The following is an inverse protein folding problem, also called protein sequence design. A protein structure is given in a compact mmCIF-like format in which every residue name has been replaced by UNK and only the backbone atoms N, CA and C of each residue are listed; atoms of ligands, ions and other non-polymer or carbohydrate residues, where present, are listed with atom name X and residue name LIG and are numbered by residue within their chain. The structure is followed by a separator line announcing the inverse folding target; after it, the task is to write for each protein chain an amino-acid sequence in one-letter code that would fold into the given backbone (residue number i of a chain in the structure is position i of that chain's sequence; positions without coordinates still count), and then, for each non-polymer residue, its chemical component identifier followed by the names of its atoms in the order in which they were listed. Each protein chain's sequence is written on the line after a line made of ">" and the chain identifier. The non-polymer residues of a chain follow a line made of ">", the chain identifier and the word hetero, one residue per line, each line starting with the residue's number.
data_IF_332850148240
#
_entry.id   IF_332850148240
#
_cell.length_a   1.000
_cell.length_b   1.000
_cell.length_c   1.000
_cell.angle_alpha   90.00
_cell.angle_beta   90.00
_cell.angle_gamma   90.00
#
_symmetry.space_group_name_H-M   'P 1'
#
loop_
_entity.id
_entity.type
_entity.pdbx_description
1 polymer ?
#
# COMPACT_ATOMS: atom_id res chain seq x y z
N UNK A 1 -15.43 24.32 5.36
CA UNK A 1 -14.63 24.18 4.06
C UNK A 1 -14.41 22.78 3.62
N UNK A 2 -14.68 22.61 2.35
CA UNK A 2 -14.84 21.09 1.98
C UNK A 2 -13.54 20.78 1.42
N UNK A 3 -12.80 19.90 2.29
CA UNK A 3 -11.42 19.36 1.85
C UNK A 3 -11.75 18.17 1.66
N UNK A 4 -10.54 17.79 0.68
CA UNK A 4 -10.06 16.24 -0.18
C UNK A 4 -8.96 15.95 0.22
N UNK A 5 -8.73 14.85 1.02
CA UNK A 5 -6.97 14.47 1.75
C UNK A 5 -6.78 12.80 0.74
N UNK A 6 -5.93 13.00 0.16
CA UNK A 6 -5.40 12.41 -0.69
C UNK A 6 -3.65 11.17 0.76
N UNK A 7 -4.24 9.94 0.78
CA UNK A 7 -3.11 9.22 1.35
C UNK A 7 -2.34 8.56 0.81
N UNK A 8 -1.21 8.22 0.41
CA UNK A 8 -0.88 7.26 -0.28
C UNK A 8 0.68 6.21 0.50
N UNK A 9 0.67 5.62 1.56
CA UNK A 9 1.48 4.34 1.91
C UNK A 9 2.37 3.90 1.51
N UNK A 10 3.26 4.23 1.10
CA UNK A 10 4.73 3.46 0.51
C UNK A 10 5.36 2.99 1.87
N UNK A 11 6.53 2.19 0.85
CA UNK A 11 7.24 1.22 1.94
C UNK A 11 8.38 1.88 2.25
N UNK A 12 8.89 3.15 2.04
CA UNK A 12 9.44 4.44 2.99
C UNK A 12 8.78 5.51 3.02
N UNK A 13 8.37 6.21 2.56
CA UNK A 13 7.36 7.72 2.99
C UNK A 13 6.35 7.21 2.64
N UNK A 14 5.64 7.82 3.43
CA UNK A 14 3.91 8.30 3.56
C UNK A 14 3.96 9.84 3.05
N UNK A 15 3.17 9.50 1.76
CA UNK A 15 2.63 11.13 0.92
C UNK A 15 1.13 11.53 1.24
N UNK A 16 1.22 12.93 1.45
CA UNK A 16 -0.12 12.99 1.75
C UNK A 16 -0.41 14.53 0.74
N UNK A 17 -1.59 14.58 0.44
CA UNK A 17 -2.27 15.63 -0.43
C UNK A 17 -3.86 15.91 -0.28
N UNK A 18 -3.45 17.23 0.28
CA UNK A 18 -4.90 18.16 0.64
C UNK A 18 -5.41 19.09 -0.07
N UNK A 19 -6.51 18.63 -0.91
CA UNK A 19 -7.15 19.96 -1.88
C UNK A 19 -8.32 20.64 -1.26
N UNK A 20 -8.24 22.25 -1.05
CA UNK A 20 -9.24 22.69 -0.68
C UNK A 20 -10.58 22.99 -1.67
N UNK A 21 -11.60 23.60 -0.94
CA UNK A 21 -12.20 23.58 -2.20
C UNK A 21 -12.12 24.94 -3.32
N UNK A 22 -11.11 25.82 -2.94
CA UNK A 22 -10.56 26.71 -4.05
C UNK A 22 -9.60 25.58 -5.00
N UNK A 23 -9.01 24.41 -4.73
CA UNK A 23 -8.33 23.40 -5.55
C UNK A 23 -7.30 24.32 -5.33
N UNK A 24 -6.52 24.75 -4.34
CA UNK A 24 -4.82 25.10 -3.60
C UNK A 24 -4.80 24.00 -3.22
N UNK A 25 -3.30 23.15 -3.30
CA UNK A 25 -2.50 22.47 -2.91
C UNK A 25 -1.81 22.12 -1.16
N UNK A 26 -2.20 21.27 -0.58
CA UNK A 26 -0.78 21.44 0.33
C UNK A 26 -0.16 19.93 0.41
N UNK A 27 0.57 19.74 0.28
CA UNK A 27 1.33 18.38 0.64
C UNK A 27 2.63 18.16 1.60
N UNK A 28 2.12 17.02 2.22
CA UNK A 28 3.14 16.59 2.92
C UNK A 28 3.58 15.30 3.14
N UNK A 29 4.90 15.20 3.61
CA UNK A 29 5.90 13.45 3.31
C UNK A 29 6.32 13.57 4.56
N UNK A 30 6.08 12.14 5.29
CA UNK A 30 6.72 11.53 6.33
C UNK A 30 7.33 10.48 6.26
N UNK A 31 8.37 9.83 7.01
CA UNK A 31 8.98 8.38 6.55
C UNK A 31 7.73 7.49 7.24
N UNK A 32 7.44 6.31 6.41
CA UNK A 32 6.73 5.25 7.00
C UNK A 32 7.12 4.49 7.96
N UNK A 33 6.15 4.02 8.57
CA UNK A 33 6.38 3.02 9.64
C UNK A 33 5.94 1.74 9.73
N UNK A 34 6.92 0.86 9.45
CA UNK A 34 6.41 -0.12 8.75
C UNK A 34 5.72 -1.37 9.83
N UNK A 35 6.09 -1.05 11.28
CA UNK A 35 5.46 -2.10 12.11
C UNK A 35 4.25 -1.25 12.73
N UNK A 36 3.70 -0.31 12.64
CA UNK A 36 2.63 0.53 12.59
C UNK A 36 2.09 1.66 11.58
N UNK A 37 2.04 1.21 10.30
CA UNK A 37 1.69 2.54 9.30
C UNK A 37 0.38 3.63 10.25
N UNK A 38 -0.05 3.34 11.18
CA UNK A 38 -1.26 4.47 11.71
C UNK A 38 -0.33 5.56 12.54
N UNK A 39 1.02 5.47 12.76
CA UNK A 39 1.94 6.48 13.03
C UNK A 39 2.38 7.23 12.28
N UNK A 40 2.85 7.03 11.00
CA UNK A 40 2.85 7.77 9.96
C UNK A 40 2.16 8.78 9.78
N UNK A 41 0.63 8.12 10.02
CA UNK A 41 -0.72 8.65 9.26
C UNK A 41 -1.01 10.05 10.20
N UNK A 42 -0.47 9.63 11.24
CA UNK A 42 -0.72 10.66 12.48
C UNK A 42 0.09 11.40 12.18
N UNK A 43 1.76 11.24 12.31
CA UNK A 43 2.41 12.19 11.90
C UNK A 43 2.27 13.36 10.64
N UNK A 44 1.72 12.27 9.45
CA UNK A 44 1.86 13.37 8.19
C UNK A 44 0.45 14.51 8.46
N UNK A 45 -0.99 14.39 9.35
CA UNK A 45 -1.59 14.67 9.28
C UNK A 45 -1.74 16.08 10.31
N UNK A 46 -0.33 15.89 11.11
CA UNK A 46 0.25 17.09 12.20
C UNK A 46 0.63 17.58 11.17
N UNK A 47 1.27 17.46 10.42
CA UNK A 47 2.55 18.32 9.73
C UNK A 47 1.09 19.53 8.61
N UNK A 48 0.63 18.88 8.06
CA UNK A 48 -0.89 18.91 7.11
C UNK A 48 -0.93 20.36 7.60
N UNK A 49 -1.67 20.07 8.96
CA UNK A 49 -2.51 20.57 10.31
C UNK A 49 -1.30 21.91 10.47
N UNK A 50 -0.04 21.93 10.70
CA UNK A 50 0.45 22.74 10.90
C UNK A 50 0.70 23.76 9.62
N UNK A 51 1.02 23.10 8.58
CA UNK A 51 0.59 23.81 7.64
C UNK A 51 -0.29 24.65 7.12
N UNK A 52 -0.86 24.56 7.26
CA UNK A 52 -2.35 25.33 7.68
C UNK A 52 -3.13 26.00 8.63
N UNK A 53 -2.05 26.25 9.35
CA UNK A 53 -2.26 26.31 11.00
C UNK A 53 -3.73 26.64 11.71
N UNK A 54 -4.17 24.83 11.19
CA UNK A 54 -4.98 24.47 12.21
C UNK A 54 -4.70 22.97 12.90
N UNK A 55 -6.30 22.97 13.54
CA UNK A 55 -5.71 21.62 14.33
C UNK A 55 -6.21 20.50 13.26
N UNK A 56 -5.69 19.29 13.54
CA UNK A 56 -5.94 17.96 13.15
C UNK A 56 -7.55 17.83 13.59
N UNK A 57 -8.00 17.98 14.18
CA UNK A 57 -9.40 17.83 14.51
C UNK A 57 -10.64 19.01 13.33
N UNK A 58 -9.61 20.11 13.35
CA UNK A 58 -10.56 21.21 11.96
C UNK A 58 -10.44 20.45 10.81
N UNK A 59 -9.09 20.02 10.31
CA UNK A 59 -8.69 19.61 9.19
C UNK A 59 -9.70 18.00 8.59
N UNK A 60 -10.22 17.43 9.80
CA UNK A 60 -10.46 15.93 9.60
C UNK A 60 -11.84 16.21 9.92
N UNK A 61 -12.70 17.00 10.15
CA UNK A 61 -14.00 17.95 10.49
C UNK A 61 -14.42 18.06 9.10
N UNK A 62 -13.59 18.58 8.07
CA UNK A 62 -13.96 19.39 7.10
C UNK A 62 -13.49 18.69 5.89
N UNK A 63 -13.23 17.49 5.91
CA UNK A 63 -12.53 16.18 5.14
C UNK A 63 -13.92 15.40 4.79
N UNK A 64 -14.56 15.90 3.47
CA UNK A 64 -15.52 14.81 3.35
C UNK A 64 -14.93 14.47 1.89
N UNK A 65 -13.98 14.04 2.15
CA UNK A 65 -13.28 12.56 1.02
C UNK A 65 -12.06 12.55 1.27
N UNK A 66 -11.79 11.02 1.88
CA UNK A 66 -10.99 10.59 2.02
C UNK A 66 -10.08 9.91 0.67
N UNK A 67 -8.94 9.49 0.64
CA UNK A 67 -8.61 8.82 -0.73
C UNK A 67 -7.40 7.92 -0.11
N UNK A 68 -7.43 6.66 0.35
CA UNK A 68 -6.19 5.42 0.68
C UNK A 68 -5.63 5.08 -0.50
N UNK A 69 -4.78 4.94 -0.53
CA UNK A 69 -3.70 3.89 -1.06
C UNK A 69 -2.51 3.12 -0.34
N UNK A 70 -1.99 2.45 -0.75
CA UNK A 70 -0.67 1.46 -0.10
C UNK A 70 -0.08 0.62 -0.91
N UNK A 71 1.30 0.60 -1.24
CA UNK A 71 2.02 -0.55 -1.92
C UNK A 71 2.22 -2.02 -0.68
N UNK A 72 1.73 -1.95 0.48
CA UNK A 72 2.57 -2.94 1.48
C UNK A 72 2.39 -3.84 0.81
N UNK A 73 0.93 -4.24 0.09
CA UNK A 73 1.07 -5.60 -0.25
C UNK A 73 2.18 -5.75 -1.35
N UNK A 74 2.39 -5.36 -2.56
CA UNK A 74 3.32 -5.32 -3.42
C UNK A 74 4.57 -5.31 -2.63
N UNK A 75 4.76 -4.82 -1.77
CA UNK A 75 6.13 -4.17 -0.88
C UNK A 75 6.41 -5.97 -0.56
N UNK A 76 5.43 -6.68 0.42
CA UNK A 76 5.23 -7.63 1.33
C UNK A 76 5.76 -8.98 -0.13
N UNK A 77 5.43 -9.22 -1.06
CA UNK A 77 5.21 -10.11 -2.44
C UNK A 77 7.13 -9.48 -3.05
N UNK A 78 7.61 -8.71 -3.18
CA UNK A 78 8.91 -8.27 -3.75
C UNK A 78 9.94 -8.72 -2.64
N UNK A 79 9.62 -8.44 -1.63
CA UNK A 79 10.32 -8.70 -0.17
C UNK A 79 10.40 -10.49 0.49
N UNK A 80 9.45 -11.41 -0.19
CA UNK A 80 8.80 -12.54 0.43
C UNK A 80 8.46 -12.36 1.75
N UNK A 81 8.14 -11.01 2.35
CA UNK A 81 7.77 -11.23 3.83
C UNK A 81 6.54 -11.57 4.23
N UNK A 82 5.40 -12.49 3.72
CA UNK A 82 4.19 -12.49 3.64
C UNK A 82 4.08 -13.43 4.42
N UNK A 83 2.59 -14.48 5.29
CA UNK A 83 2.77 -14.90 6.18
C UNK A 83 2.95 -16.37 5.53
N UNK A 84 3.63 -17.46 6.24
CA UNK A 84 3.47 -19.09 6.33
C UNK A 84 2.42 -19.03 5.88
N UNK A 85 1.94 -19.49 4.70
CA UNK A 85 0.70 -20.48 4.14
C UNK A 85 1.19 -21.90 4.35
N UNK A 86 0.22 -22.90 4.38
CA UNK A 86 -0.20 -24.05 4.41
C UNK A 86 -1.04 -24.48 3.09
N UNK A 87 -0.81 -25.71 2.73
CA UNK A 87 -1.31 -25.97 0.84
C UNK A 87 -2.08 -26.82 1.95
N UNK A 88 -3.30 -27.17 1.70
CA UNK A 88 -4.66 -28.80 2.13
C UNK A 88 -4.75 -28.99 0.70
N UNK A 89 -4.67 -30.23 0.51
CA UNK A 89 -5.27 -30.69 -1.00
C UNK A 89 -5.20 -32.09 -1.24
N UNK A 90 -5.73 -32.30 -1.88
CA UNK A 90 -6.10 -34.00 -2.21
C UNK A 90 -4.95 -34.71 -2.46
N UNK A 91 -4.75 -35.95 -1.72
CA UNK A 91 -3.97 -36.95 -1.73
C UNK A 91 -3.14 -37.03 -3.25
N UNK A 92 -2.08 -36.90 -3.51
CA UNK A 92 -1.63 -36.80 -5.26
C UNK A 92 -1.34 -35.72 -5.63
N UNK A 93 -1.99 -35.00 -5.26
CA UNK A 93 -1.84 -33.38 -5.59
C UNK A 93 -0.76 -32.10 -5.23
N UNK A 94 -0.12 -32.62 -4.46
CA UNK A 94 0.88 -31.51 -3.92
C UNK A 94 1.50 -30.66 -4.44
N UNK A 95 1.81 -30.78 -5.84
CA UNK A 95 2.55 -30.05 -6.90
C UNK A 95 1.67 -29.58 -7.49
N UNK A 96 -0.10 -29.14 -7.48
CA UNK A 96 -0.98 -28.16 -7.92
C UNK A 96 -0.40 -26.75 -8.14
N UNK A 97 0.81 -26.29 -7.35
CA UNK A 97 1.18 -25.00 -7.25
C UNK A 97 2.09 -24.91 -8.06
N UNK A 98 2.96 -25.76 -8.39
CA UNK A 98 4.00 -25.80 -9.58
C UNK A 98 3.56 -26.14 -10.90
N UNK A 99 2.71 -26.90 -11.20
CA UNK A 99 1.95 -27.34 -12.37
C UNK A 99 1.16 -25.84 -13.08
N UNK A 100 0.88 -25.75 -12.05
CA UNK A 100 -0.12 -24.48 -12.49
C UNK A 100 -1.45 -24.83 -13.52
N UNK A 101 -1.34 -24.16 -14.32
CA UNK A 101 -2.43 -24.54 -15.51
C UNK A 101 -1.88 -25.15 -16.76
N UNK A 102 -0.47 -25.66 -16.72
CA UNK A 102 0.76 -26.37 -17.37
C UNK A 102 0.81 -25.07 -18.74
N UNK A 103 0.26 -24.07 -18.58
CA UNK A 103 0.94 -22.57 -19.20
C UNK A 103 2.25 -22.68 -19.18
N UNK A 104 3.32 -22.97 -20.48
CA UNK A 104 4.94 -22.43 -20.35
C UNK A 104 4.96 -21.51 -21.60
N UNK A 105 5.27 -20.36 -21.16
CA UNK A 105 5.63 -19.19 -22.42
C UNK A 105 6.64 -19.26 -23.14
N UNK A 106 7.86 -20.26 -22.86
CA UNK A 106 8.54 -21.44 -23.52
C UNK A 106 8.53 -22.59 -23.51
N UNK A 107 7.76 -22.86 -24.65
CA UNK A 107 6.41 -24.70 -24.52
C UNK A 107 8.10 -25.36 -25.15
N UNK A 108 9.00 -25.20 -25.86
CA UNK A 108 10.00 -25.97 -26.20
C UNK A 108 11.10 -25.67 -25.73
N UNK A 109 11.77 -24.67 -24.76
CA UNK A 109 12.83 -24.78 -23.52
C UNK A 109 12.59 -25.20 -22.73
N UNK A 110 13.63 -26.73 -22.44
CA UNK A 110 13.47 -27.82 -21.58
C UNK A 110 14.00 -26.64 -20.39
N UNK A 111 14.91 -25.66 -20.50
CA UNK A 111 15.44 -25.24 -19.20
C UNK A 111 14.53 -24.06 -18.56
N UNK A 112 13.74 -23.62 -19.37
CA UNK A 112 12.91 -22.98 -18.50
C UNK A 112 11.81 -23.41 -17.59
N UNK A 113 12.12 -22.75 -16.65
CA UNK A 113 11.81 -23.40 -14.95
C UNK A 113 10.64 -22.47 -14.92
N UNK A 114 9.51 -22.77 -14.32
CA UNK A 114 7.96 -21.61 -13.46
C UNK A 114 8.84 -20.85 -12.87
N UNK A 115 8.91 -19.31 -12.78
CA UNK A 115 8.91 -18.44 -11.77
C UNK A 115 8.91 -18.82 -10.40
N UNK A 116 9.53 -18.54 -9.61
CA UNK A 116 9.68 -19.11 -7.96
C UNK A 116 8.17 -18.66 -7.79
N UNK A 117 7.68 -19.67 -6.80
CA UNK A 117 6.28 -18.77 -6.39
C UNK A 117 6.66 -18.30 -4.51
#
# INVERSE_FOLDING_TARGET
>A
MAIRLGIDVGGTFTDFVLVDELGELTEAKTPSTPGNPGDAITQGLAKLAEKLSRSVEEVLTDCHLLIHGTTVAVNALIQYTGAKVGLICTEGFSDTLEIRLGYRDKRYDFRYGPPPI
#
